data_IF_873569282303
#
_entry.id   IF_873569282303
#
_cell.length_a   1.000
_cell.length_b   1.000
_cell.length_c   1.000
_cell.angle_alpha   90.00
_cell.angle_beta   90.00
_cell.angle_gamma   90.00
#
_symmetry.space_group_name_H-M   'P 1'
#
loop_
_entity.id
_entity.type
_entity.pdbx_description
1 polymer ?
#
# COMPACT_ATOMS: atom_id res chain seq x y z
N UNK A 1 2.67 -1.00 -1.07
CA UNK A 1 3.29 -1.55 -2.59
C UNK A 1 3.37 -0.24 -3.46
N UNK A 2 4.06 0.15 -4.53
CA UNK A 2 4.45 0.95 -5.37
C UNK A 2 4.16 2.50 -4.19
N UNK A 3 5.41 2.42 -3.21
CA UNK A 3 5.35 2.95 -2.48
C UNK A 3 5.76 4.14 -2.88
N UNK A 4 6.30 4.39 -3.81
CA UNK A 4 7.25 5.37 -4.00
C UNK A 4 8.16 6.06 -3.12
N UNK A 5 7.94 7.27 -3.56
CA UNK A 5 9.31 7.70 -2.49
C UNK A 5 8.95 7.39 -0.33
N UNK A 6 7.72 6.73 -0.26
CA UNK A 6 7.53 6.75 0.81
C UNK A 6 6.71 7.50 2.03
N UNK A 7 6.13 8.55 0.65
CA UNK A 7 5.00 9.71 1.72
C UNK A 7 4.44 9.10 2.53
N UNK A 8 3.71 7.95 1.99
CA UNK A 8 2.73 7.20 3.13
C UNK A 8 3.42 7.15 4.66
N UNK A 9 4.45 6.46 4.19
CA UNK A 9 5.04 6.20 6.03
C UNK A 9 5.58 6.96 6.69
N UNK A 10 5.47 8.00 5.80
CA UNK A 10 5.89 9.42 6.50
C UNK A 10 4.98 10.05 7.64
N UNK A 11 3.86 9.50 6.75
CA UNK A 11 2.42 10.42 7.18
C UNK A 11 1.88 9.48 8.38
N UNK A 12 2.26 8.32 8.11
CA UNK A 12 1.82 7.57 9.29
C UNK A 12 2.51 7.54 10.70
N UNK A 13 3.47 8.21 10.40
CA UNK A 13 4.80 7.80 11.36
C UNK A 13 4.56 9.83 12.22
N UNK A 14 4.76 10.68 11.22
CA UNK A 14 4.58 12.23 11.78
C UNK A 14 2.92 12.09 12.21
N UNK A 15 1.92 12.01 11.60
CA UNK A 15 0.68 12.49 11.69
C UNK A 15 0.03 11.53 12.71
N UNK A 16 0.17 10.26 12.90
CA UNK A 16 -0.53 9.41 13.77
C UNK A 16 0.12 8.62 15.16
N UNK A 17 1.60 9.31 14.90
CA UNK A 17 2.19 8.87 16.00
C UNK A 17 2.43 7.99 16.56
N UNK A 18 2.54 6.95 15.46
CA UNK A 18 2.14 5.49 15.74
C UNK A 18 3.32 4.87 16.33
N UNK A 19 2.56 4.39 17.64
CA UNK A 19 3.82 4.01 18.72
C UNK A 19 3.82 2.38 18.66
N UNK A 20 3.30 2.17 17.90
CA UNK A 20 2.80 0.36 18.06
C UNK A 20 3.07 -0.27 16.65
N UNK A 21 3.92 0.45 15.41
CA UNK A 21 4.48 -0.08 14.50
C UNK A 21 6.10 -0.02 14.79
N UNK A 22 6.13 -1.46 14.36
CA UNK A 22 7.98 -1.28 14.70
C UNK A 22 8.63 -1.37 13.69
N UNK A 23 7.96 -2.16 11.90
CA UNK A 23 8.79 -1.59 10.95
C UNK A 23 7.44 -1.32 9.60
N UNK A 24 8.24 -0.59 8.57
CA UNK A 24 7.60 -0.07 7.79
C UNK A 24 8.10 -0.55 6.15
N UNK A 25 8.14 -1.33 5.54
CA UNK A 25 8.69 -1.91 4.35
C UNK A 25 8.15 -0.87 3.01
N UNK A 26 8.44 -0.14 2.66
CA UNK A 26 8.01 0.72 1.61
C UNK A 26 8.87 0.10 -0.10
N UNK A 27 7.59 -0.74 -0.67
CA UNK A 27 8.20 -1.22 -2.29
C UNK A 27 7.95 -0.76 -2.84
N UNK A 28 8.83 -0.25 -3.84
CA UNK A 28 9.01 0.14 -5.22
C UNK A 28 9.75 -0.44 -6.87
N UNK A 29 9.49 -0.75 -7.65
CA UNK A 29 10.05 -0.89 -8.98
C UNK A 29 11.18 -0.20 -9.05
N UNK A 30 10.68 1.34 -8.72
CA UNK A 30 11.98 2.23 -9.81
C UNK A 30 12.73 2.42 -8.45
N UNK A 31 14.10 1.71 -9.13
CA UNK A 31 15.45 2.12 -7.86
C UNK A 31 15.34 3.46 -7.72
N UNK A 32 15.02 4.59 -8.02
CA UNK A 32 15.26 5.75 -7.84
C UNK A 32 14.19 6.34 -6.52
N UNK A 33 12.59 5.70 -6.23
CA UNK A 33 12.06 6.14 -5.65
C UNK A 33 12.88 5.35 -3.85
N UNK A 34 13.43 4.49 -3.99
CA UNK A 34 14.03 4.17 -2.86
C UNK A 34 15.20 5.17 -2.69
N UNK A 35 16.29 5.58 -3.11
CA UNK A 35 17.34 6.54 -3.07
C UNK A 35 16.70 7.90 -2.40
N UNK A 36 15.49 8.40 -3.25
CA UNK A 36 15.11 9.45 -3.05
C UNK A 36 13.91 9.40 -1.60
N UNK A 37 13.55 8.69 -1.20
CA UNK A 37 13.07 8.31 -0.16
C UNK A 37 13.86 8.19 0.83
N UNK A 38 15.14 7.14 0.78
CA UNK A 38 16.05 7.60 1.66
C UNK A 38 16.62 8.80 2.25
N UNK A 39 17.10 9.93 1.12
CA UNK A 39 17.29 11.14 1.23
C UNK A 39 16.29 12.37 1.73
N UNK A 40 14.89 11.95 1.60
CA UNK A 40 14.08 12.66 2.48
C UNK A 40 13.72 12.84 3.72
N UNK A 41 13.59 11.51 3.68
CA UNK A 41 13.15 10.79 5.24
C UNK A 41 13.96 10.38 6.54
N UNK A 42 14.82 10.00 5.96
CA UNK A 42 16.53 9.76 6.80
C UNK A 42 16.15 10.55 8.17
N UNK A 43 16.32 11.73 7.99
CA UNK A 43 16.67 12.41 9.11
C UNK A 43 15.69 11.92 10.27
N UNK A 44 14.48 11.61 10.02
CA UNK A 44 12.98 11.03 10.46
C UNK A 44 13.39 10.04 11.01
N UNK A 45 14.21 9.04 10.70
CA UNK A 45 14.07 8.07 11.27
C UNK A 45 14.68 8.03 12.52
N UNK A 46 15.42 8.93 12.15
CA UNK A 46 16.77 9.34 13.45
C UNK A 46 16.08 10.06 15.03
N UNK A 47 15.09 10.94 14.21
CA UNK A 47 14.52 11.63 15.52
C UNK A 47 13.65 10.66 16.52
N UNK A 48 12.82 9.44 15.47
CA UNK A 48 11.77 8.42 16.46
C UNK A 48 12.86 7.54 17.29
N UNK A 49 14.28 7.53 16.66
CA UNK A 49 14.98 6.64 17.56
C UNK A 49 15.37 7.43 19.26
N UNK A 50 15.44 9.11 19.11
CA UNK A 50 15.31 9.48 20.13
C UNK A 50 14.25 9.68 21.22
N UNK A 51 13.39 9.02 20.73
CA UNK A 51 11.80 9.32 21.59
C UNK A 51 11.55 7.31 22.08
N UNK A 52 12.49 6.84 22.28
CA UNK A 52 12.54 5.42 22.90
C UNK A 52 11.92 4.22 22.26
N UNK A 53 11.13 4.96 21.02
CA UNK A 53 10.79 3.53 20.03
C UNK A 53 10.54 3.99 19.14
N UNK A 54 11.81 3.63 18.44
CA UNK A 54 12.44 3.42 16.74
C UNK A 54 11.09 2.90 16.11
N UNK A 55 10.43 3.64 15.06
CA UNK A 55 9.85 2.76 13.98
C UNK A 55 10.61 2.81 13.12
N UNK A 56 11.05 1.86 12.03
CA UNK A 56 12.25 1.69 10.91
C UNK A 56 11.71 1.53 9.57
N UNK A 57 12.00 2.79 8.91
CA UNK A 57 11.32 2.89 7.98
C UNK A 57 12.46 2.34 6.70
N UNK A 58 12.26 0.59 5.78
CA UNK A 58 13.09 0.21 5.08
C UNK A 58 12.59 0.46 3.65
N UNK A 59 13.28 1.43 2.60
CA UNK A 59 13.09 1.50 1.91
C UNK A 59 13.31 0.35 0.75
N UNK A 60 12.98 -0.14 0.04
CA UNK A 60 13.31 -1.05 -0.84
C UNK A 60 12.72 -1.54 -2.49
N UNK A 61 14.11 -1.82 -3.14
CA UNK A 61 13.41 -1.82 -4.82
C UNK A 61 13.26 -3.36 -4.54
N UNK A 62 12.18 -3.82 -4.91
CA UNK A 62 11.45 -4.81 -5.10
C UNK A 62 10.18 -5.05 -6.17
N UNK A 63 10.27 -6.05 -6.97
CA UNK A 63 9.32 -6.35 -7.81
C UNK A 63 8.30 -6.94 -7.45
N UNK A 64 7.34 -6.58 -6.75
CA UNK A 64 6.00 -7.15 -6.47
C UNK A 64 5.65 -8.30 -6.88
N UNK A 65 5.89 -9.09 -8.16
CA UNK A 65 5.56 -10.52 -8.81
C UNK A 65 6.68 -11.60 -8.37
N UNK A 66 7.19 -10.80 -7.32
CA UNK A 66 8.47 -11.67 -7.05
C UNK A 66 8.52 -12.34 -5.61
N UNK A 67 7.55 -11.47 -5.17
CA UNK A 67 7.42 -11.45 -3.74
C UNK A 67 6.75 -13.03 -3.38
N UNK A 68 7.61 -13.72 -2.18
CA UNK A 68 7.02 -14.83 -1.68
C UNK A 68 6.37 -14.94 -0.21
N UNK A 69 5.82 -15.82 -0.16
CA UNK A 69 4.92 -15.99 1.17
C UNK A 69 5.39 -15.70 2.02
N UNK A 70 7.26 -16.15 1.99
CA UNK A 70 7.73 -16.04 3.94
C UNK A 70 8.02 -14.41 4.13
N UNK A 71 8.14 -13.82 2.79
CA UNK A 71 8.25 -12.47 3.58
C UNK A 71 6.84 -11.10 3.26
N UNK A 72 5.67 -12.03 2.89
CA UNK A 72 4.38 -11.14 2.73
C UNK A 72 3.68 -11.75 3.92
N UNK A 73 3.54 -13.04 4.46
CA UNK A 73 3.44 -13.31 5.75
C UNK A 73 3.55 -12.55 6.76
N UNK A 74 4.34 -12.01 7.43
CA UNK A 74 4.49 -11.59 8.12
C UNK A 74 4.72 -9.75 8.79
N UNK A 75 3.28 -9.45 7.33
CA UNK A 75 3.17 -8.33 7.62
C UNK A 75 1.41 -8.04 8.08
N UNK A 76 0.92 -7.72 9.02
CA UNK A 76 -0.18 -7.30 9.79
C UNK A 76 -0.78 -6.41 9.38
N UNK A 77 -0.10 -5.21 8.39
CA UNK A 77 -1.03 -4.61 7.61
C UNK A 77 -0.28 -4.36 6.11
N UNK A 78 -0.95 -4.30 5.09
CA UNK A 78 -0.55 -4.08 3.81
C UNK A 78 -1.22 -3.25 2.87
N UNK A 79 -0.62 -1.85 2.22
CA UNK A 79 -1.32 -0.96 1.35
C UNK A 79 -0.65 -0.68 0.11
N UNK A 80 -1.29 -1.02 -0.41
CA UNK A 80 -1.77 -0.14 -1.99
C UNK A 80 -2.40 1.52 -2.30
N UNK A 81 -1.51 2.33 -2.63
CA UNK A 81 -2.04 4.03 -2.74
C UNK A 81 -2.26 3.79 -3.97
N UNK A 82 -1.95 3.02 -5.24
CA UNK A 82 -2.02 3.07 -6.75
C UNK A 82 -1.86 1.86 -7.40
N UNK A 83 -3.43 1.40 -6.99
CA UNK A 83 -3.95 0.13 -7.92
C UNK A 83 -3.94 0.47 -8.89
N UNK A 84 -4.29 1.39 -9.63
CA UNK A 84 -4.55 2.15 -11.21
C UNK A 84 -3.43 1.81 -12.14
N UNK A 85 -2.24 1.88 -11.33
CA UNK A 85 -0.89 1.50 -12.09
C UNK A 85 -0.39 0.17 -12.08
N UNK A 86 -1.10 -0.92 -11.68
CA UNK A 86 -0.53 -2.27 -11.05
C UNK A 86 -1.83 -3.04 -11.78
N UNK A 87 -1.27 -4.02 -12.88
CA UNK A 87 -1.65 -4.88 -13.15
C UNK A 87 -2.69 -6.21 -12.07
N UNK A 88 -4.31 -6.31 -12.39
CA UNK A 88 -4.80 -6.80 -11.39
C UNK A 88 -4.15 -8.50 -10.62
N UNK A 89 -3.58 -9.34 -11.71
CA UNK A 89 -3.29 -10.25 -11.74
C UNK A 89 -1.88 -9.91 -10.25
N UNK A 90 -1.40 -8.90 -10.74
CA UNK A 90 -0.06 -8.77 -9.09
C UNK A 90 -0.08 -8.23 -8.26
N UNK A 91 -1.53 -7.39 -8.01
CA UNK A 91 -2.14 -7.21 -6.75
C UNK A 91 -2.68 -8.85 -6.24
N UNK A 92 -3.32 -9.33 -6.91
CA UNK A 92 -3.73 -10.78 -6.24
C UNK A 92 -2.78 -11.54 -6.04
N UNK A 93 -1.45 -11.53 -6.61
CA UNK A 93 -0.72 -12.50 -6.04
C UNK A 93 0.02 -11.65 -5.12
N UNK A 94 0.17 -10.66 -4.36
CA UNK A 94 0.17 -10.35 -3.08
C UNK A 94 -0.48 -10.99 -2.70
N UNK A 95 -1.81 -10.34 -2.48
CA UNK A 95 -3.24 -10.79 -1.57
C UNK A 95 -2.98 -12.03 -1.52
N UNK A 96 -3.08 -13.40 -2.17
CA UNK A 96 -2.82 -14.50 -1.73
C UNK A 96 -1.82 -14.87 -1.14
N UNK A 97 -0.72 -14.22 -1.21
CA UNK A 97 0.00 -14.74 -0.19
C UNK A 97 0.18 -13.98 1.17
N UNK A 98 -0.84 -13.12 1.37
CA UNK A 98 -0.39 -12.67 2.96
C UNK A 98 -1.11 -14.11 4.15
N UNK A 99 -0.33 -13.35 4.96
CA UNK A 99 -1.37 -14.48 6.39
C UNK A 99 -2.70 -14.16 6.33
N UNK A 100 -4.00 -14.95 6.54
CA UNK A 100 -4.88 -14.93 6.72
C UNK A 100 -5.02 -13.81 7.96
N UNK A 101 -6.55 -12.68 8.18
CA UNK A 101 -6.42 -11.48 8.81
C UNK A 101 -5.51 -10.89 8.51
N UNK A 102 -4.75 -10.75 7.70
CA UNK A 102 -3.77 -9.31 7.47
C UNK A 102 -4.67 -8.43 6.80
N UNK A 103 -4.79 -7.05 7.67
CA UNK A 103 -5.38 -5.79 7.58
C UNK A 103 -4.93 -5.25 5.73
N UNK A 104 -5.86 -5.42 4.90
CA UNK A 104 -5.49 -4.61 3.45
C UNK A 104 -6.09 -3.38 3.20
N UNK A 105 -5.15 -2.44 2.73
CA UNK A 105 -5.61 -1.40 1.97
C UNK A 105 -5.38 -0.39 0.57
N UNK A 106 -6.61 -0.59 0.05
CA UNK A 106 -6.08 -0.91 -1.60
C UNK A 106 -6.93 0.82 -2.37
N UNK A 107 -5.87 1.20 -2.51
CA UNK A 107 -6.99 2.67 -3.60
C UNK A 107 -6.52 2.39 -5.14
N UNK A 108 -7.68 3.20 -5.48
CA UNK A 108 -7.54 3.42 -7.28
C UNK A 108 -8.55 4.57 -7.57
N UNK A 109 -9.10 5.04 -8.48
CA UNK A 109 -9.75 5.70 -9.36
C UNK A 109 -10.01 5.21 -10.74
N UNK A 110 -11.43 6.52 -11.02
CA UNK A 110 -11.74 6.47 -12.34
C UNK A 110 -11.08 7.08 -13.01
N UNK A 111 -9.94 7.61 -12.69
CA UNK A 111 -9.17 8.80 -13.96
C UNK A 111 -8.98 8.15 -15.50
N UNK A 112 -9.37 8.22 -16.45
CA UNK A 112 -8.32 7.66 -17.83
C UNK A 112 -7.91 8.41 -18.26
N UNK A 113 -7.00 9.86 -18.56
CA UNK A 113 -6.69 10.51 -19.21
C UNK A 113 -5.31 10.39 -18.46
N UNK A 114 -5.08 9.23 -18.25
CA UNK A 114 -3.70 9.14 -18.10
C UNK A 114 -2.98 7.81 -18.38
N UNK A 115 -2.10 7.34 -19.73
CA UNK A 115 -1.64 6.28 -20.19
C UNK A 115 -0.98 5.11 -19.41
N UNK A 116 -0.64 5.81 -18.28
CA UNK A 116 0.19 4.58 -16.96
C UNK A 116 -0.96 4.42 -16.30
N UNK A 117 -2.58 4.52 -16.03
CA UNK A 117 -3.40 4.07 -15.67
C UNK A 117 -3.71 2.44 -16.03
N UNK A 118 -3.58 0.90 -16.20
CA UNK A 118 -4.02 0.31 -16.48
C UNK A 118 -5.16 -0.89 -16.01
N UNK A 119 -5.44 0.04 -14.56
CA UNK A 119 -6.44 -0.94 -13.76
C UNK A 119 -7.19 -0.12 -13.07
N UNK A 120 -7.86 0.86 -13.89
CA UNK A 120 -9.06 1.41 -13.37
C UNK A 120 -10.63 1.07 -12.99
N UNK A 121 -11.36 1.63 -12.64
CA UNK A 121 -13.06 0.95 -12.20
C UNK A 121 -13.43 2.36 -12.47
N UNK A 122 -14.50 2.19 -12.68
CA UNK A 122 -15.63 3.14 -13.50
C UNK A 122 -15.86 3.50 -12.29
N UNK A 123 -16.50 3.15 -11.12
CA UNK A 123 -17.17 2.93 -9.78
C UNK A 123 -16.23 2.61 -8.53
N UNK A 124 -17.35 2.51 -7.23
CA UNK A 124 -16.30 2.04 -6.00
C UNK A 124 -16.87 0.25 -5.73
N UNK A 125 -18.23 0.10 -7.05
CA UNK A 125 -18.53 -1.07 -6.51
C UNK A 125 -17.48 -2.20 -7.40
N UNK A 126 -17.48 -1.37 -8.46
CA UNK A 126 -16.57 -2.79 -9.74
C UNK A 126 -15.07 -2.63 -9.26
N UNK A 127 -14.08 -1.63 -8.11
CA UNK A 127 -13.31 -1.74 -7.09
C UNK A 127 -13.57 -2.92 -6.51
N UNK A 128 -14.42 -2.57 -5.50
CA UNK A 128 -15.30 -3.46 -4.23
C UNK A 128 -14.80 -5.34 -5.06
N UNK A 129 -15.59 -5.02 -6.19
CA UNK A 129 -16.28 -6.51 -6.67
C UNK A 129 -14.73 -7.49 -6.85
N UNK A 130 -13.76 -6.71 -7.66
CA UNK A 130 -12.35 -7.18 -7.58
C UNK A 130 -11.81 -7.85 -6.59
N UNK A 131 -12.38 -8.01 -5.20
CA UNK A 131 -11.71 -8.32 -3.97
C UNK A 131 -12.46 -9.15 -3.54
N UNK A 132 -13.84 -9.24 -3.00
CA UNK A 132 -14.86 -9.94 -2.96
C UNK A 132 -14.69 -11.31 -2.38
N UNK A 133 -14.29 -12.27 -3.20
CA UNK A 133 -13.61 -13.47 -2.93
C UNK A 133 -12.09 -13.74 -2.31
N UNK A 134 -11.51 -12.30 -2.02
CA UNK A 134 -9.94 -12.01 -1.57
C UNK A 134 -10.33 -11.68 0.17
N UNK A 135 -10.98 -10.79 0.18
CA UNK A 135 -11.22 -9.90 1.19
C UNK A 135 -12.36 -9.89 2.40
N UNK A 136 -12.77 -10.24 3.77
CA UNK A 136 -13.62 -10.01 4.37
C UNK A 136 -13.68 -8.54 5.26
N UNK A 137 -15.13 -8.37 5.49
CA UNK A 137 -15.62 -7.66 6.01
C UNK A 137 -15.18 -6.22 5.84
N UNK A 138 -15.08 -5.75 4.03
CA UNK A 138 -14.50 -5.04 3.42
C UNK A 138 -15.53 -3.55 3.41
N UNK A 139 -14.82 -2.27 4.16
CA UNK A 139 -15.44 -1.13 3.83
C UNK A 139 -15.04 -0.57 2.74
N UNK A 140 -15.50 0.29 1.86
CA UNK A 140 -15.48 0.72 0.89
C UNK A 140 -15.75 2.52 1.14
N UNK A 141 -15.08 3.34 0.65
CA UNK A 141 -14.82 4.94 0.53
C UNK A 141 -14.60 5.32 -0.69
N UNK A 142 -15.36 6.52 -0.63
CA UNK A 142 -15.30 7.81 -1.77
C UNK A 142 -14.96 9.02 -1.76
N UNK A 143 -13.69 9.17 -2.60
CA UNK A 143 -13.51 10.92 -2.22
C UNK A 143 -13.45 11.27 -3.67
N UNK A 144 -14.46 12.72 -3.48
CA UNK A 144 -14.70 13.18 -5.11
C UNK A 144 -13.70 14.09 -4.79
N UNK A 145 -12.94 14.27 -6.22
CA UNK A 145 -12.29 15.32 -6.92
C UNK A 145 -13.29 15.89 -8.39
N UNK A 146 -12.65 16.98 -8.54
CA UNK A 146 -13.22 17.72 -9.84
C UNK A 146 -13.43 16.91 -11.35
N UNK A 147 -12.73 15.78 -11.19
CA UNK A 147 -12.06 15.25 -12.84
C UNK A 147 -12.69 13.77 -12.40
N UNK A 148 -12.32 13.21 -11.24
CA UNK A 148 -12.27 12.21 -11.16
C UNK A 148 -12.56 11.44 -9.95
N UNK A 149 -13.43 10.35 -9.51
CA UNK A 149 -13.36 9.86 -8.17
C UNK A 149 -12.03 9.04 -7.74
N UNK A 150 -11.66 8.92 -6.06
CA UNK A 150 -10.47 7.90 -5.62
C UNK A 150 -11.58 7.27 -4.65
N UNK A 151 -11.11 6.19 -4.92
CA UNK A 151 -11.88 4.79 -4.40
C UNK A 151 -10.85 4.10 -3.46
N UNK A 152 -11.51 4.00 -1.96
CA UNK A 152 -9.88 2.95 -1.44
C UNK A 152 -11.21 1.89 -0.59
N UNK A 153 -10.50 0.80 -0.40
CA UNK A 153 -11.23 -0.48 0.42
C UNK A 153 -10.33 -0.79 1.21
N UNK A 154 -11.11 -1.18 2.56
CA UNK A 154 -10.24 -2.09 3.57
C UNK A 154 -10.87 -3.16 4.22
N UNK A 155 -10.21 -3.90 4.21
CA UNK A 155 -10.35 -5.41 4.22
C UNK A 155 -9.76 -6.25 5.13
N UNK A 156 -9.75 -7.54 5.51
CA UNK A 156 -8.99 -8.39 6.12
C UNK A 156 -8.80 -9.45 5.23
N UNK A 157 -7.47 -9.72 5.18
CA UNK A 157 -7.35 -11.18 3.78
C UNK A 157 -8.39 -12.45 4.45
N UNK A 158 -8.86 -12.93 3.84
CA UNK A 158 -9.79 -14.06 3.74
C UNK A 158 -8.79 -15.63 4.22
N UNK A 159 -9.72 -16.24 5.16
CA UNK A 159 -8.71 -17.46 5.60
C UNK A 159 -9.55 -18.36 3.73
N UNK A 160 -8.25 -19.08 3.65
CA UNK A 160 -8.38 -20.04 2.56
C UNK A 160 -9.08 -21.68 3.40
#
# INVERSE_FOLDING_TARGET
LAGWYGVLAYILIDEFKLQKINNIDTLDYDPLAKNVGRILFAPKDAENIKGGKATFVNYKYKDIRKLKYDYLNKFSLVTCTSCEHLAQKDIDHVIDRLHSDTLVVLQSNNYKDCNQHINISNDINEFRSLYTDKLDNVRAYVKPFINYDRYMIIGTRRKK
#
